data_IF_404362929180
#
_entry.id   IF_404362929180
#
_cell.length_a   1.000
_cell.length_b   1.000
_cell.length_c   1.000
_cell.angle_alpha   90.00
_cell.angle_beta   90.00
_cell.angle_gamma   90.00
#
_symmetry.space_group_name_H-M   'P 1'
#
loop_
_entity.id
_entity.type
_entity.pdbx_description
1 polymer ?
#
# COMPACT_ATOMS: atom_id res chain seq x y z
N UNK A 1 -36.84 28.04 -28.06
CA UNK A 1 -36.65 26.52 -28.39
C UNK A 1 -35.57 26.05 -27.19
N UNK A 2 -35.61 25.78 -26.53
CA UNK A 2 -35.58 25.11 -25.58
C UNK A 2 -34.65 23.64 -25.58
N UNK A 3 -33.27 23.50 -25.57
CA UNK A 3 -32.90 22.00 -25.29
C UNK A 3 -32.65 21.54 -24.42
N UNK A 4 -33.45 20.17 -23.99
CA UNK A 4 -33.19 19.79 -23.30
C UNK A 4 -32.42 18.82 -22.87
N UNK A 5 -30.91 18.53 -22.00
CA UNK A 5 -29.90 17.35 -22.64
C UNK A 5 -30.55 16.18 -21.56
N UNK A 6 -30.55 15.09 -22.02
CA UNK A 6 -30.74 13.74 -21.19
C UNK A 6 -29.77 13.68 -20.30
N UNK A 7 -30.20 13.53 -19.00
CA UNK A 7 -29.23 13.04 -17.67
C UNK A 7 -28.70 11.69 -17.97
N UNK A 8 -27.91 11.43 -18.27
CA UNK A 8 -26.96 9.85 -17.87
C UNK A 8 -26.89 9.74 -17.24
N UNK A 9 -27.69 8.45 -16.37
CA UNK A 9 -27.65 7.71 -15.80
C UNK A 9 -25.90 7.12 -15.40
N UNK A 10 -25.05 6.87 -14.88
CA UNK A 10 -23.66 6.52 -14.52
C UNK A 10 -24.19 5.67 -13.45
N UNK A 11 -24.84 4.35 -14.09
CA UNK A 11 -25.03 2.71 -13.28
C UNK A 11 -23.63 2.87 -12.37
N UNK A 12 -23.55 2.87 -11.28
CA UNK A 12 -22.79 2.35 -9.84
C UNK A 12 -22.19 0.75 -10.28
N UNK A 13 -20.91 0.83 -11.05
CA UNK A 13 -20.62 -0.13 -11.05
C UNK A 13 -19.85 -1.23 -10.40
N UNK A 14 -20.82 -1.59 -9.00
CA UNK A 14 -21.09 -2.42 -8.37
C UNK A 14 -20.89 -3.85 -9.14
N UNK A 15 -20.23 -4.78 -9.52
CA UNK A 15 -20.25 -5.52 -9.83
C UNK A 15 -21.19 -6.91 -9.09
N UNK A 16 -22.71 -6.54 -9.51
CA UNK A 16 -23.69 -7.70 -9.18
C UNK A 16 -23.09 -9.20 -9.39
N UNK A 17 -21.90 -9.45 -10.32
CA UNK A 17 -21.90 -10.71 -10.62
C UNK A 17 -20.35 -11.14 -10.14
N UNK A 18 -20.77 -12.48 -9.30
CA UNK A 18 -19.58 -13.09 -8.46
C UNK A 18 -18.43 -13.39 -9.07
N UNK A 19 -17.09 -12.67 -8.07
CA UNK A 19 -15.68 -12.50 -9.05
C UNK A 19 -15.43 -14.14 -9.47
N UNK A 20 -14.76 -13.69 -10.58
CA UNK A 20 -14.71 -15.74 -11.66
C UNK A 20 -13.84 -16.52 -10.55
N UNK A 21 -13.73 -17.88 -10.44
CA UNK A 21 -12.95 -18.46 -9.37
C UNK A 21 -11.37 -18.07 -9.87
N UNK A 22 -10.96 -17.86 -10.92
CA UNK A 22 -9.49 -18.24 -11.02
C UNK A 22 -8.85 -16.30 -10.63
N UNK A 23 -9.93 -14.97 -10.39
CA UNK A 23 -9.67 -14.40 -9.67
C UNK A 23 -9.77 -14.46 -7.94
N UNK A 24 -10.45 -15.07 -7.67
CA UNK A 24 -10.65 -15.57 -5.97
C UNK A 24 -9.44 -16.30 -5.86
N UNK A 25 -8.58 -17.42 -6.72
CA UNK A 25 -7.35 -17.77 -6.09
C UNK A 25 -5.92 -17.32 -6.27
N UNK A 26 -6.19 -15.98 -7.36
CA UNK A 26 -4.97 -14.95 -7.29
C UNK A 26 -5.19 -14.15 -6.40
N UNK A 27 -6.16 -13.82 -5.26
CA UNK A 27 -6.07 -13.50 -3.65
C UNK A 27 -6.46 -13.91 -3.13
N UNK A 28 -6.22 -15.33 -2.91
CA UNK A 28 -6.31 -16.21 -1.79
C UNK A 28 -7.58 -15.98 -0.94
N UNK A 29 -9.00 -15.73 -1.79
CA UNK A 29 -10.03 -15.25 -1.20
C UNK A 29 -10.95 -16.84 -1.51
N UNK A 30 -10.14 -18.00 -2.59
CA UNK A 30 -10.78 -19.10 -3.10
C UNK A 30 -11.24 -19.90 -1.59
N UNK A 31 -12.25 -20.46 -1.71
CA UNK A 31 -12.17 -21.59 0.39
C UNK A 31 -12.36 -20.98 1.60
N UNK A 32 -11.72 -19.52 1.82
CA UNK A 32 -12.31 -18.49 2.82
C UNK A 32 -13.95 -17.96 2.91
N UNK A 33 -14.78 -18.89 4.06
CA UNK A 33 -16.50 -18.26 3.79
C UNK A 33 -15.86 -16.83 4.25
N UNK A 34 -16.65 -15.96 3.73
CA UNK A 34 -17.27 -14.70 3.75
C UNK A 34 -17.60 -14.43 5.37
N UNK A 35 -17.11 -13.60 5.84
CA UNK A 35 -17.81 -12.86 7.39
C UNK A 35 -18.94 -12.35 6.83
N UNK A 36 -20.08 -13.30 7.74
CA UNK A 36 -21.21 -13.28 7.94
C UNK A 36 -21.84 -12.11 8.01
N UNK A 37 -22.82 -11.16 6.89
CA UNK A 37 -22.66 -9.75 7.58
C UNK A 37 -23.99 -9.67 8.89
N UNK A 38 -23.29 -8.92 9.24
CA UNK A 38 -24.12 -8.28 10.41
C UNK A 38 -25.48 -8.49 10.94
N UNK A 39 -26.35 -8.30 9.42
CA UNK A 39 -27.48 -8.64 9.28
C UNK A 39 -28.02 -10.12 8.93
N UNK A 40 -27.15 -11.24 8.49
CA UNK A 40 -27.22 -12.40 8.25
C UNK A 40 -26.69 -13.35 9.22
N UNK A 41 -26.19 -12.87 10.36
CA UNK A 41 -25.98 -13.61 11.85
C UNK A 41 -27.17 -13.32 12.22
N UNK A 42 -28.13 -15.01 12.24
CA UNK A 42 -29.22 -15.45 13.03
C UNK A 42 -28.20 -16.17 14.29
N UNK A 43 -27.40 -15.74 15.23
CA UNK A 43 -27.02 -15.80 16.27
C UNK A 43 -28.00 -15.89 17.18
N UNK A 44 -28.67 -16.77 18.20
CA UNK A 44 -29.50 -16.00 18.86
C UNK A 44 -29.35 -15.21 20.20
N UNK A 45 -28.40 -14.77 20.08
CA UNK A 45 -27.44 -13.41 20.48
C UNK A 45 -27.74 -12.48 20.22
N UNK A 46 -28.68 -11.76 20.79
CA UNK A 46 -29.30 -10.63 20.44
C UNK A 46 -28.34 -9.19 21.26
N UNK A 47 -27.44 -8.56 20.09
CA UNK A 47 -26.47 -7.69 20.62
C UNK A 47 -27.31 -7.17 21.33
N UNK A 48 -27.17 -6.82 22.75
CA UNK A 48 -27.53 -5.72 23.51
C UNK A 48 -27.00 -4.48 23.41
N UNK A 49 -27.44 -3.26 22.76
CA UNK A 49 -26.82 -2.39 22.37
C UNK A 49 -27.34 -1.26 23.48
N UNK A 50 -28.47 -1.61 24.58
CA UNK A 50 -28.61 -0.55 25.45
C UNK A 50 -27.99 -0.48 26.29
N UNK A 51 -26.91 -1.10 26.71
CA UNK A 51 -25.74 -0.79 27.64
C UNK A 51 -25.00 0.67 27.14
N UNK A 52 -24.94 0.92 25.94
CA UNK A 52 -23.92 2.41 25.58
C UNK A 52 -24.99 3.78 25.39
N UNK A 53 -26.44 2.85 25.20
CA UNK A 53 -27.22 4.07 24.68
C UNK A 53 -27.61 4.77 27.07
N UNK A 54 -27.68 3.39 27.61
CA UNK A 54 -27.47 3.91 29.12
C UNK A 54 -26.39 4.73 29.44
N UNK A 55 -25.07 4.31 29.23
CA UNK A 55 -24.06 5.31 29.64
C UNK A 55 -24.11 6.42 28.60
N UNK A 56 -24.25 6.51 27.81
CA UNK A 56 -24.55 8.21 27.51
C UNK A 56 -25.77 8.97 27.87
N UNK A 57 -27.04 8.40 27.94
CA UNK A 57 -27.98 9.17 28.90
C UNK A 57 -27.55 8.99 30.57
N UNK A 58 -26.76 8.56 31.07
CA UNK A 58 -26.44 8.38 32.25
C UNK A 58 -27.00 7.79 33.31
N UNK A 59 -28.48 7.04 32.49
CA UNK A 59 -29.18 6.12 33.06
C UNK A 59 -29.04 5.14 35.13
N UNK A 60 -27.27 4.56 34.12
CA UNK A 60 -26.63 3.89 35.31
C UNK A 60 -25.94 4.86 35.80
N UNK A 61 -26.17 4.99 37.12
CA UNK A 61 -24.74 5.78 37.74
C UNK A 61 -23.77 5.37 38.67
N UNK A 62 -24.81 4.13 38.45
CA UNK A 62 -23.71 2.76 39.20
C UNK A 62 -22.36 2.27 38.02
N UNK A 63 -22.40 2.51 37.27
CA UNK A 63 -21.18 1.84 36.35
C UNK A 63 -19.82 3.11 36.43
N UNK A 64 -18.95 2.60 36.88
CA UNK A 64 -17.84 3.37 36.60
C UNK A 64 -17.12 3.43 35.50
N UNK A 65 -16.80 4.96 35.85
CA UNK A 65 -16.23 5.75 34.73
C UNK A 65 -15.13 4.91 33.66
N UNK A 66 -14.77 4.87 31.98
CA UNK A 66 -14.00 3.90 31.85
C UNK A 66 -12.52 4.27 32.07
N UNK A 67 -11.95 5.31 32.79
CA UNK A 67 -10.58 5.33 33.18
C UNK A 67 -10.19 4.32 34.42
N UNK A 68 -11.49 3.64 35.40
CA UNK A 68 -11.75 3.19 36.17
C UNK A 68 -12.09 1.43 35.91
N UNK A 69 -12.58 1.38 34.71
CA UNK A 69 -12.83 0.07 34.58
C UNK A 69 -11.69 -0.83 34.46
N UNK A 70 -11.55 -2.23 34.78
CA UNK A 70 -10.86 -3.43 34.64
C UNK A 70 -10.69 -4.26 33.33
N UNK A 71 -9.86 -4.39 32.75
CA UNK A 71 -10.26 -5.46 31.60
C UNK A 71 -10.86 -6.59 32.19
N UNK A 72 -12.27 -7.28 31.52
CA UNK A 72 -12.12 -8.28 31.60
C UNK A 72 -11.60 -9.38 31.63
N UNK A 73 -11.46 -10.53 32.86
CA UNK A 73 -10.56 -11.33 33.30
C UNK A 73 -10.82 -12.69 32.23
N UNK A 74 -12.45 -12.83 32.00
CA UNK A 74 -12.50 -14.01 30.98
C UNK A 74 -11.16 -14.12 29.87
N UNK A 75 -11.23 -15.03 29.30
CA UNK A 75 -10.00 -15.17 28.16
C UNK A 75 -10.41 -14.57 26.63
N UNK A 76 -9.58 -13.77 26.46
CA UNK A 76 -9.61 -12.75 24.92
C UNK A 76 -10.37 -13.93 23.86
N UNK A 77 -11.50 -13.46 23.26
CA UNK A 77 -12.15 -13.69 22.45
C UNK A 77 -11.40 -14.89 21.74
N UNK A 78 -12.02 -16.30 21.05
CA UNK A 78 -11.02 -16.71 20.42
C UNK A 78 -10.61 -16.21 18.53
N UNK A 79 -11.90 -15.68 18.56
CA UNK A 79 -11.63 -14.42 16.66
C UNK A 79 -10.42 -13.11 16.94
N UNK A 80 -10.38 -12.71 18.31
CA UNK A 80 -9.07 -11.95 18.49
C UNK A 80 -7.93 -12.71 18.08
N UNK A 81 -7.59 -13.79 19.15
CA UNK A 81 -6.50 -14.28 19.28
C UNK A 81 -5.85 -14.89 17.43
N UNK A 82 -7.11 -15.54 17.06
CA UNK A 82 -6.97 -16.31 15.19
C UNK A 82 -6.37 -15.28 14.62
N UNK A 83 -7.23 -13.75 14.60
CA UNK A 83 -7.22 -12.65 13.62
C UNK A 83 -5.55 -12.06 14.00
N UNK A 84 -5.12 -12.56 15.10
CA UNK A 84 -3.23 -11.58 15.78
C UNK A 84 -2.48 -12.35 15.62
N UNK A 85 -2.79 -13.84 15.55
CA UNK A 85 -2.01 -14.74 14.77
C UNK A 85 -1.78 -15.15 12.95
N UNK A 86 -2.88 -14.72 12.95
CA UNK A 86 -3.29 -13.94 10.82
C UNK A 86 -2.44 -13.24 10.65
N UNK A 87 -2.45 -12.32 11.16
CA UNK A 87 -1.25 -11.15 11.23
C UNK A 87 -0.43 -11.31 11.42
N UNK A 88 0.24 -11.96 12.16
CA UNK A 88 1.72 -12.73 13.08
C UNK A 88 2.45 -13.32 11.38
N UNK A 89 1.26 -14.38 10.96
CA UNK A 89 2.17 -15.23 10.36
C UNK A 89 2.15 -14.04 8.71
N UNK A 90 1.21 -13.18 8.55
CA UNK A 90 0.86 -12.52 7.09
C UNK A 90 2.11 -11.95 6.89
N UNK A 91 2.61 -11.16 8.38
CA UNK A 91 3.57 -10.19 8.37
C UNK A 91 4.63 -10.39 9.77
N UNK A 92 5.45 -11.12 9.26
CA UNK A 92 6.67 -11.75 10.16
C UNK A 92 7.64 -10.36 10.96
N UNK A 93 7.49 -9.97 9.91
CA UNK A 93 8.92 -8.62 10.43
C UNK A 93 7.76 -7.16 10.51
N UNK A 94 6.49 -7.62 10.71
CA UNK A 94 5.97 -6.50 10.89
C UNK A 94 4.75 -5.81 10.03
N UNK A 95 3.79 -5.30 10.35
CA UNK A 95 3.25 -4.42 8.79
C UNK A 95 4.18 -2.92 8.72
N UNK A 96 4.54 -3.46 7.19
CA UNK A 96 5.52 -2.19 6.71
C UNK A 96 5.19 -1.81 5.69
N UNK A 97 3.90 -0.69 5.57
CA UNK A 97 3.27 0.13 4.10
C UNK A 97 3.83 0.03 3.19
N UNK A 98 3.75 -0.22 1.90
CA UNK A 98 4.76 -0.42 0.43
C UNK A 98 5.07 0.54 0.21
N UNK A 99 3.86 2.23 0.41
CA UNK A 99 4.54 3.37 -0.34
C UNK A 99 4.53 4.03 1.13
N UNK A 100 5.87 4.37 1.87
CA UNK A 100 6.12 5.52 2.76
C UNK A 100 5.98 7.19 2.26
N UNK A 101 5.12 7.83 2.46
CA UNK A 101 5.83 9.26 2.80
C UNK A 101 6.98 9.90 3.63
N UNK A 102 8.14 10.27 3.06
CA UNK A 102 8.98 10.56 3.50
C UNK A 102 8.85 12.09 4.13
N UNK A 103 9.07 12.10 5.51
CA UNK A 103 9.04 13.49 6.30
C UNK A 103 8.78 14.70 5.82
N UNK A 104 9.65 14.75 5.35
CA UNK A 104 9.73 16.43 4.39
C UNK A 104 8.68 16.57 3.37
N UNK A 105 8.31 16.18 2.64
CA UNK A 105 6.64 15.22 2.00
C UNK A 105 5.49 15.71 2.89
N UNK A 106 5.27 14.92 4.24
CA UNK A 106 4.65 15.25 5.40
C UNK A 106 4.20 16.85 5.84
N UNK A 107 5.56 17.37 6.22
CA UNK A 107 5.80 18.54 6.82
C UNK A 107 5.40 19.86 4.93
N UNK A 108 5.93 19.66 3.98
CA UNK A 108 5.27 20.22 2.67
C UNK A 108 3.73 20.26 2.78
N UNK A 109 3.16 18.75 2.66
CA UNK A 109 1.69 18.31 2.66
C UNK A 109 1.13 19.36 3.75
N UNK A 110 1.48 19.62 4.83
CA UNK A 110 1.21 20.31 6.12
C UNK A 110 0.90 21.82 5.81
N UNK A 111 2.00 22.49 5.38
CA UNK A 111 2.31 23.90 4.80
C UNK A 111 1.19 24.51 3.73
N UNK A 112 1.01 23.38 2.37
CA UNK A 112 0.03 23.47 1.38
C UNK A 112 -1.32 23.88 2.44
N UNK A 113 -1.62 22.99 3.13
CA UNK A 113 -2.40 23.22 3.62
C UNK A 113 -3.04 24.12 4.54
N UNK A 114 -1.99 24.66 5.15
CA UNK A 114 -2.00 25.95 5.77
C UNK A 114 -1.83 27.76 4.81
N UNK A 115 -1.24 27.80 4.13
CA UNK A 115 -1.31 28.37 2.66
C UNK A 115 -2.70 28.44 2.72
N UNK A 116 -3.50 27.68 2.09
CA UNK A 116 -4.46 27.76 1.63
C UNK A 116 -6.02 26.35 1.41
N UNK A 117 -6.85 26.61 2.85
CA UNK A 117 -7.17 25.33 3.06
C UNK A 117 -8.27 25.05 2.17
N UNK A 118 -9.06 26.05 1.39
CA UNK A 118 -10.39 26.02 0.51
C UNK A 118 -9.82 25.22 -0.93
N UNK A 119 -8.51 25.56 -1.49
CA UNK A 119 -8.06 25.28 -3.01
C UNK A 119 -7.19 23.55 -1.94
N UNK A 120 -6.43 23.51 -0.89
CA UNK A 120 -5.31 22.71 -0.63
C UNK A 120 -6.34 21.14 0.23
N UNK A 121 -7.54 21.28 -0.03
CA UNK A 121 -8.71 20.30 0.25
C UNK A 121 -8.18 18.72 0.64
N UNK A 122 -8.14 17.77 1.56
CA UNK A 122 -7.66 16.36 1.80
C UNK A 122 -7.91 15.71 0.37
N UNK A 123 -9.11 15.85 -0.16
CA UNK A 123 -8.77 15.03 -1.62
C UNK A 123 -8.11 15.19 -2.99
N UNK A 124 -7.87 16.59 -2.44
CA UNK A 124 -6.93 17.36 -3.62
C UNK A 124 -5.33 16.82 -3.22
N UNK A 125 -5.15 16.94 -1.83
CA UNK A 125 -3.75 16.27 -1.37
C UNK A 125 -3.21 15.11 -1.47
N UNK A 126 -4.45 13.86 -1.54
CA UNK A 126 -4.37 12.43 -1.37
C UNK A 126 -4.02 12.43 -3.04
N UNK A 127 -4.77 13.17 -3.73
CA UNK A 127 -4.31 12.85 -5.12
C UNK A 127 -2.97 13.15 -5.64
N UNK A 128 -2.40 14.52 -4.60
CA UNK A 128 -0.75 15.00 -5.53
C UNK A 128 -0.11 14.16 -4.64
N UNK A 129 -0.29 13.43 -3.74
CA UNK A 129 0.90 12.70 -2.67
C UNK A 129 0.91 11.11 -2.88
N UNK A 130 -0.41 10.88 -3.80
CA UNK A 130 -1.19 9.12 -3.77
C UNK A 130 -0.91 8.27 -2.58
N UNK A 131 -1.24 9.19 -1.94
CA UNK A 131 -1.27 8.31 -0.22
C UNK A 131 -3.04 8.55 0.28
N UNK A 132 -3.36 7.96 1.21
CA UNK A 132 -4.91 7.79 1.40
C UNK A 132 -5.87 8.66 1.90
N UNK A 133 -6.93 9.30 1.44
CA UNK A 133 -7.67 10.76 1.93
C UNK A 133 -7.40 10.44 3.46
N UNK A 134 -7.83 9.13 4.28
CA UNK A 134 -7.45 9.03 5.64
C UNK A 134 -5.83 9.30 6.27
N UNK A 135 -5.30 8.90 5.43
CA UNK A 135 -3.54 9.30 5.76
C UNK A 135 -3.46 10.75 5.95
N UNK A 136 -3.90 11.27 4.93
CA UNK A 136 -3.66 12.86 4.85
C UNK A 136 -4.73 13.37 6.27
N UNK A 137 -5.87 12.41 6.51
CA UNK A 137 -6.08 13.76 7.66
C UNK A 137 -5.63 13.49 9.09
N UNK A 138 -4.81 12.18 9.20
CA UNK A 138 -3.76 12.03 10.29
C UNK A 138 -2.82 12.95 9.94
N UNK A 139 -2.60 13.17 9.32
CA UNK A 139 -1.21 13.63 9.02
C UNK A 139 -1.47 16.01 9.57
N UNK A 140 -2.62 15.92 8.72
CA UNK A 140 -3.08 16.91 9.46
C UNK A 140 -3.22 17.44 10.97
N UNK A 141 -3.98 15.86 11.58
CA UNK A 141 -4.15 16.05 12.96
C UNK A 141 -3.33 16.62 13.67
N UNK A 142 -2.47 15.16 13.43
CA UNK A 142 -1.01 14.97 14.20
C UNK A 142 -0.48 16.17 14.43
N UNK A 143 0.19 16.75 15.38
CA UNK A 143 0.79 17.55 16.19
C UNK A 143 2.14 17.66 16.62
N UNK A 144 3.02 16.05 16.20
CA UNK A 144 4.47 15.93 16.68
C UNK A 144 5.19 16.79 15.73
N UNK A 145 5.87 17.23 16.57
CA UNK A 145 7.63 17.99 15.58
C UNK A 145 8.40 17.45 16.41
N UNK A 146 9.72 16.94 16.16
CA UNK A 146 11.04 17.16 16.20
C UNK A 146 11.85 17.90 16.21
N UNK A 147 12.42 18.00 17.68
CA UNK A 147 13.58 19.12 17.55
C UNK A 147 14.52 19.17 16.32
N UNK A 148 15.53 20.55 16.18
CA UNK A 148 16.28 20.59 15.22
C UNK A 148 17.35 19.82 14.81
N UNK A 149 17.86 19.65 16.08
CA UNK A 149 18.59 18.18 16.10
C UNK A 149 18.19 16.76 15.14
N UNK A 150 17.11 16.67 16.22
CA UNK A 150 16.51 15.55 15.31
C UNK A 150 16.10 15.48 14.10
N UNK A 151 15.30 16.26 13.96
CA UNK A 151 15.21 16.83 12.33
C UNK A 151 16.36 16.05 11.49
N UNK A 152 17.77 16.90 11.08
CA UNK A 152 19.13 16.58 10.98
C UNK A 152 19.34 15.04 11.03
N UNK A 153 19.45 14.31 12.12
CA UNK A 153 19.72 12.97 12.22
C UNK A 153 18.78 11.93 11.36
N UNK A 154 16.90 12.25 11.57
CA UNK A 154 16.31 11.53 10.54
C UNK A 154 16.40 11.84 9.28
N UNK A 155 16.58 12.81 9.00
CA UNK A 155 17.18 13.09 7.42
C UNK A 155 18.34 12.46 7.35
N UNK A 156 19.42 12.26 7.60
CA UNK A 156 20.61 11.68 7.65
C UNK A 156 20.42 10.03 7.75
N UNK A 157 19.25 9.72 8.35
CA UNK A 157 18.77 8.38 8.58
C UNK A 157 17.97 7.77 7.02
N UNK A 158 17.26 9.09 6.71
CA UNK A 158 16.71 8.32 5.69
C UNK A 158 17.33 8.60 4.28
N UNK A 159 18.60 9.55 4.32
CA UNK A 159 19.73 9.28 3.05
C UNK A 159 20.49 8.36 3.04
N UNK A 160 20.79 8.27 4.25
CA UNK A 160 21.89 6.43 4.42
C UNK A 160 20.84 4.75 4.07
N UNK A 161 19.45 4.82 4.46
CA UNK A 161 18.79 3.93 4.46
C UNK A 161 18.34 3.81 2.52
N UNK A 162 18.18 5.12 1.51
CA UNK A 162 18.01 5.13 0.43
C UNK A 162 19.26 4.73 -0.21
N UNK A 163 20.59 5.36 0.15
CA UNK A 163 21.64 4.89 -0.78
C UNK A 163 22.20 3.53 0.13
N UNK A 164 21.95 3.06 0.77
CA UNK A 164 21.94 1.73 0.99
C UNK A 164 21.21 0.96 0.03
N UNK A 165 19.89 1.03 0.17
CA UNK A 165 18.69 0.33 -1.11
C UNK A 165 19.26 0.46 -2.71
N UNK A 166 19.70 2.09 -2.82
CA UNK A 166 20.62 1.92 -4.14
C UNK A 166 21.51 1.13 -4.02
N UNK A 167 22.40 0.68 -3.61
CA UNK A 167 23.60 0.23 -3.46
C UNK A 167 23.49 -1.33 -4.13
N UNK A 168 22.11 -1.62 -2.80
CA UNK A 168 21.48 -3.44 -2.77
C UNK A 168 21.33 -3.40 -3.62
N UNK A 169 20.20 -2.76 -4.89
CA UNK A 169 19.77 -2.61 -5.87
C UNK A 169 20.83 -2.88 -6.51
N UNK A 170 22.05 -1.89 -7.80
CA UNK A 170 22.99 -1.60 -8.53
C UNK A 170 23.79 -3.20 -8.02
N UNK A 171 24.13 -3.91 -6.58
CA UNK A 171 25.29 -4.95 -6.75
C UNK A 171 23.90 -6.62 -7.22
N UNK A 172 22.65 -6.19 -6.78
CA UNK A 172 22.19 -7.30 -6.86
C UNK A 172 21.67 -7.57 -9.06
N UNK A 173 21.41 -6.25 -9.44
CA UNK A 173 21.67 -6.30 -10.90
C UNK A 173 22.79 -6.39 -11.16
N UNK A 174 24.38 -6.07 -11.15
CA UNK A 174 25.63 -6.33 -11.27
C UNK A 174 25.79 -8.07 -11.36
N UNK A 175 25.41 -9.22 -10.46
CA UNK A 175 25.24 -10.34 -10.16
C UNK A 175 24.03 -11.27 -10.44
N UNK A 176 23.37 -10.58 -11.00
CA UNK A 176 22.35 -11.62 -12.07
C UNK A 176 22.91 -11.11 -13.42
N UNK A 177 23.54 -9.86 -14.16
CA UNK A 177 24.35 -9.32 -15.30
C UNK A 177 25.42 -10.45 -15.27
N UNK A 178 26.45 -10.74 -14.34
CA UNK A 178 27.22 -11.74 -14.23
C UNK A 178 27.12 -13.28 -14.31
N UNK A 179 25.69 -13.45 -13.96
CA UNK A 179 25.08 -14.61 -13.86
C UNK A 179 24.64 -15.09 -15.57
N UNK A 180 24.17 -13.88 -16.42
CA UNK A 180 23.23 -13.96 -17.29
C UNK A 180 24.80 -14.06 -18.84
N UNK A 181 26.11 -13.59 -18.37
CA UNK A 181 27.17 -13.42 -19.37
C UNK A 181 28.13 -14.80 -19.23
N UNK A 182 27.44 -15.68 -17.83
CA UNK A 182 28.50 -16.86 -17.65
C UNK A 182 27.14 -17.85 -18.33
N UNK A 183 25.79 -17.85 -18.14
CA UNK A 183 24.90 -18.51 -18.86
C UNK A 183 25.40 -18.54 -20.78
N UNK A 184 25.44 -17.42 -21.14
CA UNK A 184 25.59 -17.07 -22.77
C UNK A 184 26.75 -17.30 -23.12
N UNK A 185 27.85 -17.53 -22.43
CA UNK A 185 29.52 -17.87 -22.34
C UNK A 185 29.21 -19.53 -22.59
N UNK A 186 28.71 -20.07 -21.81
CA UNK A 186 28.09 -21.39 -21.75
C UNK A 186 27.60 -21.95 -22.78
N UNK A 187 26.54 -20.98 -23.69
CA UNK A 187 25.99 -21.30 -24.29
C UNK A 187 26.49 -21.09 -25.91
N UNK A 188 27.26 -20.09 -25.81
CA UNK A 188 28.20 -19.98 -27.33
C UNK A 188 29.60 -20.85 -27.69
N UNK A 189 30.02 -21.53 -25.64
CA UNK A 189 30.81 -22.59 -25.89
C UNK A 189 30.19 -23.80 -26.61
N UNK A 190 28.80 -24.15 -26.72
CA UNK A 190 28.27 -25.98 -27.46
C UNK A 190 27.85 -25.23 -28.73
N UNK A 191 27.99 -24.33 -28.88
CA UNK A 191 27.49 -24.47 -30.38
C UNK A 191 28.75 -24.85 -31.14
N UNK A 192 28.15 -25.83 -32.15
CA UNK A 192 29.69 -26.40 -33.14
C UNK A 192 29.83 -25.19 -33.86
N UNK A 193 31.35 -25.36 -34.56
CA UNK A 193 31.91 -24.13 -35.03
C UNK A 193 30.92 -23.78 -36.41
N UNK A 194 30.21 -22.93 -36.16
CA UNK A 194 29.62 -22.34 -37.35
C UNK A 194 30.84 -22.44 -38.78
N UNK A 195 30.24 -22.53 -40.02
CA UNK A 195 31.09 -22.38 -41.03
C UNK A 195 31.83 -21.11 -41.47
N UNK A 196 32.67 -20.72 -41.42
CA UNK A 196 33.28 -19.32 -41.36
C UNK A 196 32.81 -19.02 -43.07
N UNK A 197 31.95 -18.58 -43.33
CA UNK A 197 31.48 -17.47 -44.64
C UNK A 197 32.06 -16.44 -44.11
N UNK A 198 33.36 -16.09 -45.16
CA UNK A 198 33.66 -14.60 -45.23
C UNK A 198 32.60 -13.84 -45.63
N UNK A 199 32.16 -12.94 -44.84
CA UNK A 199 32.19 -11.67 -44.89
C UNK A 199 32.51 -10.83 -45.29
N UNK A 200 33.20 -10.86 -45.97
CA UNK A 200 34.22 -9.42 -46.61
C UNK A 200 33.38 -8.46 -45.91
N UNK A 201 33.82 -7.82 -44.51
CA UNK A 201 33.68 -6.41 -44.18
C UNK A 201 33.96 -5.24 -44.94
N UNK A 202 32.96 -4.40 -44.76
CA UNK A 202 32.80 -3.20 -45.67
C UNK A 202 33.89 -2.32 -44.95
N UNK A 203 35.13 -2.05 -46.08
CA UNK A 203 36.51 -1.04 -45.05
C UNK A 203 35.87 0.45 -45.18
N UNK A 204 36.42 0.93 -44.48
CA UNK A 204 36.27 2.66 -44.44
C UNK A 204 36.71 3.58 -45.36
N UNK A 205 37.24 2.76 -46.94
CA UNK A 205 37.55 3.51 -47.92
C UNK A 205 36.62 3.36 -49.25
N UNK A 206 35.30 2.61 -48.67
CA UNK A 206 34.21 2.16 -49.61
C UNK A 206 33.74 3.76 -49.80
N UNK A 207 34.20 4.21 -51.14
CA UNK A 207 33.34 5.46 -51.31
C UNK A 207 32.22 5.91 -51.91
N UNK A 208 31.11 5.86 -51.03
CA UNK A 208 29.64 5.35 -51.53
C UNK A 208 29.05 6.75 -52.46
N UNK A 209 29.20 6.40 -54.24
CA UNK A 209 28.89 7.56 -54.95
C UNK A 209 27.17 7.20 -55.29
N UNK A 210 26.48 8.21 -54.81
CA UNK A 210 25.24 8.51 -55.33
C UNK A 210 25.00 8.62 -56.97
N UNK A 211 24.05 8.31 -57.42
CA UNK A 211 23.62 8.48 -58.50
C UNK A 211 22.33 9.41 -58.63
#
# INVERSE_FOLDING_TARGET
>A
MTSLIPKRFLARYYASSAPSPSSLKKWGIFGSPSSKSILDDDSPVKLDLSEDNDVVNRVRASTPPVHRRKPPKEATPEEYIRHRKAMRKRFPDGWNPPRKISREAMDGLRELHQFDRAKFNTEVLADKFKISPDAVRRILKGRWEPSRERRIEMRAKERKGTAEFVRLSQLRERLEAEKLWKEKNMVDSHLPPGRSDQISGLNSNDRFTFD
#
